data_IF_758765299182
#
_entry.id   IF_758765299182
#
_cell.length_a   1.000
_cell.length_b   1.000
_cell.length_c   1.000
_cell.angle_alpha   90.00
_cell.angle_beta   90.00
_cell.angle_gamma   90.00
#
_symmetry.space_group_name_H-M   'P 1'
#
loop_
_entity.id
_entity.type
_entity.pdbx_description
1 polymer ?
#
# COMPACT_ATOMS: atom_id res chain seq x y z
N UNK A 1 10.40 15.38 -27.08
CA UNK A 1 10.19 16.30 -26.49
C UNK A 1 8.36 15.74 -26.12
N UNK A 2 7.67 15.72 -26.78
CA UNK A 2 6.32 15.42 -26.86
C UNK A 2 6.51 14.30 -25.70
N UNK A 3 6.99 13.04 -26.13
CA UNK A 3 7.24 12.29 -25.40
C UNK A 3 7.28 11.97 -23.59
N UNK A 4 8.09 12.78 -23.32
CA UNK A 4 8.51 13.28 -22.08
C UNK A 4 7.81 13.68 -21.53
N UNK A 5 6.88 14.91 -21.72
CA UNK A 5 5.60 15.29 -21.44
C UNK A 5 4.44 14.58 -21.30
N UNK A 6 4.24 13.63 -21.91
CA UNK A 6 3.13 12.58 -22.19
C UNK A 6 3.34 11.99 -20.98
N UNK A 7 4.67 11.23 -20.93
CA UNK A 7 4.93 10.49 -19.69
C UNK A 7 5.11 11.06 -18.34
N UNK A 8 5.26 12.39 -18.83
CA UNK A 8 4.79 13.24 -17.09
C UNK A 8 3.34 13.42 -16.80
N UNK A 9 2.70 13.62 -17.40
CA UNK A 9 0.61 13.25 -17.45
C UNK A 9 0.33 12.27 -16.82
N UNK A 10 0.72 10.99 -17.74
CA UNK A 10 0.82 9.99 -17.28
C UNK A 10 1.25 8.94 -16.27
N UNK A 11 2.09 9.85 -15.42
CA UNK A 11 2.73 9.63 -14.34
C UNK A 11 2.10 9.83 -12.99
N UNK A 12 2.04 11.65 -13.26
CA UNK A 12 1.58 12.29 -12.72
C UNK A 12 0.07 13.01 -12.52
N UNK A 13 -0.29 12.60 -13.18
CA UNK A 13 -2.13 13.66 -13.62
C UNK A 13 -2.72 12.43 -14.45
N UNK A 14 -2.46 11.00 -14.45
CA UNK A 14 -3.38 10.16 -14.51
C UNK A 14 -4.45 10.02 -14.15
N UNK A 15 -5.53 10.71 -14.87
CA UNK A 15 -7.10 10.60 -14.44
C UNK A 15 -7.86 9.49 -14.26
N UNK A 16 -7.52 8.31 -15.48
CA UNK A 16 -7.80 6.78 -14.74
C UNK A 16 -7.62 6.30 -13.49
N UNK A 17 -6.04 6.67 -13.11
CA UNK A 17 -5.74 6.00 -12.07
C UNK A 17 -6.76 6.80 -10.59
N UNK A 18 -6.82 8.26 -10.54
CA UNK A 18 -6.93 8.92 -9.97
C UNK A 18 -8.85 8.34 -9.82
N UNK A 19 -9.52 8.20 -10.83
CA UNK A 19 -11.24 7.68 -11.03
C UNK A 19 -10.46 6.04 -10.43
N UNK A 20 -9.88 5.20 -10.60
CA UNK A 20 -9.75 3.73 -10.37
C UNK A 20 -9.40 3.72 -8.73
N UNK A 21 -8.26 4.41 -8.48
CA UNK A 21 -8.08 4.88 -7.09
C UNK A 21 -9.32 5.31 -5.95
N UNK A 22 -10.08 6.27 -6.79
CA UNK A 22 -11.66 6.72 -6.02
C UNK A 22 -12.65 5.71 -5.94
N UNK A 23 -12.56 4.71 -7.12
CA UNK A 23 -13.71 3.97 -7.10
C UNK A 23 -13.17 2.60 -5.99
N UNK A 24 -11.58 1.85 -5.48
CA UNK A 24 -11.55 1.09 -4.85
C UNK A 24 -11.82 1.56 -3.62
N UNK A 25 -10.90 3.13 -2.95
CA UNK A 25 -11.24 3.55 -2.06
C UNK A 25 -12.87 3.79 -1.70
N UNK A 26 -13.81 4.02 -2.12
CA UNK A 26 -15.57 3.66 -2.06
C UNK A 26 -15.72 2.33 -1.56
N UNK A 27 -15.04 1.27 -2.77
CA UNK A 27 -15.22 -0.64 -2.22
C UNK A 27 -14.89 -0.62 -1.06
N UNK A 28 -13.63 -0.08 -0.74
CA UNK A 28 -12.86 -0.49 0.87
C UNK A 28 -13.85 0.06 1.64
N UNK A 29 -14.60 1.24 1.68
CA UNK A 29 -15.81 1.95 2.56
C UNK A 29 -17.07 1.25 2.75
N UNK A 30 -17.45 0.70 1.78
CA UNK A 30 -18.41 -0.28 1.35
C UNK A 30 -17.93 -1.39 2.26
N UNK A 31 -16.94 -2.25 2.09
CA UNK A 31 -16.95 -3.33 2.68
C UNK A 31 -16.83 -2.96 4.29
N UNK A 32 -15.99 -2.70 4.69
CA UNK A 32 -15.71 -1.59 6.11
C UNK A 32 -17.35 -1.87 6.88
N UNK A 33 -18.60 -1.29 5.82
CA UNK A 33 -19.54 -1.04 6.45
C UNK A 33 -20.31 -1.60 6.10
N UNK A 34 -20.29 -2.86 5.99
CA UNK A 34 -20.69 -4.42 5.81
C UNK A 34 -20.32 -5.12 6.97
N UNK A 35 -19.46 -4.92 7.91
CA UNK A 35 -18.81 -5.71 8.53
C UNK A 35 -19.63 -5.62 10.00
N UNK A 36 -19.64 -6.13 10.95
CA UNK A 36 -20.33 -6.07 12.42
C UNK A 36 -20.10 -4.53 13.12
N UNK A 37 -20.88 -3.98 14.10
CA UNK A 37 -20.03 -2.99 14.73
C UNK A 37 -19.09 -2.97 15.36
N UNK A 38 -18.79 -3.93 15.99
CA UNK A 38 -17.30 -3.85 16.62
C UNK A 38 -16.28 -3.99 15.43
N UNK A 39 -16.10 -4.61 14.86
CA UNK A 39 -15.22 -4.80 13.52
C UNK A 39 -14.82 -3.46 12.94
N UNK A 40 -16.25 -3.03 12.32
CA UNK A 40 -16.43 -1.24 12.23
C UNK A 40 -15.50 -0.48 13.09
N UNK A 41 -15.86 -0.43 14.66
CA UNK A 41 -15.07 0.30 15.28
C UNK A 41 -13.41 0.26 15.32
N UNK A 42 -13.31 -1.24 15.87
CA UNK A 42 -11.83 -1.46 15.71
C UNK A 42 -10.67 -1.30 14.35
N UNK A 43 -11.71 -1.17 13.25
CA UNK A 43 -10.97 -1.12 12.39
C UNK A 43 -10.34 0.52 11.93
N UNK A 44 -11.71 1.17 12.30
CA UNK A 44 -11.17 2.58 12.66
C UNK A 44 -10.49 3.14 13.44
N UNK A 45 -10.37 2.37 14.60
CA UNK A 45 -9.60 2.72 15.82
C UNK A 45 -7.83 1.91 14.80
N UNK A 46 -7.92 1.05 14.34
CA UNK A 46 -6.47 0.78 13.94
C UNK A 46 -5.75 1.65 12.38
N UNK A 47 -7.14 2.09 12.05
CA UNK A 47 -6.74 3.09 10.73
C UNK A 47 -6.21 4.49 11.57
N UNK A 48 -6.66 5.14 12.46
CA UNK A 48 -6.55 6.14 12.98
C UNK A 48 -5.08 5.98 13.87
N UNK A 49 -5.00 4.41 14.46
CA UNK A 49 -3.42 4.52 14.89
C UNK A 49 -2.31 4.54 13.67
N UNK A 50 -2.26 3.74 12.73
CA UNK A 50 -1.08 3.83 12.17
C UNK A 50 -1.44 5.17 10.48
N UNK A 51 -2.01 5.92 11.06
CA UNK A 51 -2.27 7.96 10.28
C UNK A 51 -1.21 8.08 11.49
N UNK A 52 -1.01 7.78 12.78
CA UNK A 52 -0.05 8.82 13.15
C UNK A 52 1.42 7.82 13.34
N UNK A 53 1.56 6.36 12.66
CA UNK A 53 2.96 6.23 12.79
C UNK A 53 3.19 6.23 11.08
N UNK A 54 2.43 6.50 10.38
CA UNK A 54 3.03 6.00 8.52
C UNK A 54 3.18 7.02 7.90
N UNK A 55 3.08 8.53 9.29
CA UNK A 55 3.25 9.86 8.67
C UNK A 55 4.98 9.73 7.60
N UNK A 56 5.65 9.73 7.18
CA UNK A 56 7.08 10.04 6.34
C UNK A 56 7.70 8.52 6.20
N UNK A 57 6.84 7.47 6.44
CA UNK A 57 7.78 6.23 6.30
C UNK A 57 7.33 5.12 5.05
N UNK A 58 6.10 5.80 4.60
CA UNK A 58 6.62 5.61 2.79
C UNK A 58 5.62 4.16 2.67
N UNK A 59 4.76 3.64 3.64
CA UNK A 59 4.04 2.72 3.04
C UNK A 59 3.20 2.52 2.23
N UNK A 60 2.40 1.33 1.21
CA UNK A 60 1.42 1.42 1.00
C UNK A 60 0.39 1.40 1.92
N UNK A 61 -0.27 2.69 2.47
CA UNK A 61 -1.24 2.33 3.45
C UNK A 61 -2.69 1.58 2.78
N UNK A 62 -3.00 2.10 1.35
CA UNK A 62 -4.02 1.17 0.22
C UNK A 62 -3.89 -0.13 0.72
N UNK A 63 -2.74 -0.52 0.47
CA UNK A 63 -2.64 -2.19 0.51
C UNK A 63 -2.94 -2.66 1.95
N UNK A 64 -2.38 -2.13 2.78
CA UNK A 64 -2.43 -2.76 4.23
C UNK A 64 -4.16 -2.79 5.13
N UNK A 65 -4.63 -1.36 4.50
CA UNK A 65 -6.39 -1.40 4.67
C UNK A 65 -6.44 -2.15 4.14
N UNK A 66 -6.55 -3.09 2.85
CA UNK A 66 -7.08 -4.15 2.15
C UNK A 66 -6.86 -5.08 2.99
N UNK A 67 -5.55 -5.85 3.41
CA UNK A 67 -5.24 -6.69 3.61
C UNK A 67 -5.94 -6.89 5.18
N UNK A 68 -6.19 -6.13 5.81
CA UNK A 68 -6.67 -5.68 6.88
C UNK A 68 -8.52 -6.00 6.78
N UNK A 69 -8.85 -5.61 5.69
CA UNK A 69 -10.79 -5.71 5.48
C UNK A 69 -10.37 -7.25 4.77
N UNK A 70 -9.92 -8.08 4.16
CA UNK A 70 -10.06 -9.16 4.56
C UNK A 70 -9.63 -10.27 5.14
N UNK A 71 -8.84 -9.62 6.26
CA UNK A 71 -8.75 -10.68 7.42
C UNK A 71 -10.22 -10.70 8.15
N UNK A 72 -10.61 -9.09 8.35
CA UNK A 72 -12.09 -8.59 9.09
C UNK A 72 -13.77 -9.49 8.59
N UNK A 73 -12.97 -9.55 7.27
CA UNK A 73 -14.45 -10.45 6.46
C UNK A 73 -14.12 -11.54 6.46
N UNK A 74 -12.81 -12.34 6.91
CA UNK A 74 -13.20 -13.78 7.21
C UNK A 74 -13.20 -14.52 8.39
N UNK A 75 -12.97 -12.84 9.49
CA UNK A 75 -13.16 -13.49 11.02
C UNK A 75 -14.61 -13.31 11.45
N UNK A 76 -15.16 -12.49 10.60
CA UNK A 76 -16.37 -12.04 10.97
C UNK A 76 -17.65 -13.01 10.19
N UNK A 77 -16.86 -13.44 9.03
CA UNK A 77 -17.56 -14.48 8.45
C UNK A 77 -17.82 -15.88 9.15
N UNK A 78 -16.74 -16.35 9.72
CA UNK A 78 -16.56 -17.61 10.59
C UNK A 78 -17.26 -17.32 12.23
N UNK A 79 -17.64 -16.07 12.49
CA UNK A 79 -18.49 -15.30 13.77
C UNK A 79 -17.35 -15.23 14.79
N UNK A 80 -16.39 -14.70 14.34
CA UNK A 80 -15.54 -14.21 15.64
C UNK A 80 -15.91 -13.32 16.31
N UNK A 81 -15.83 -13.08 17.53
CA UNK A 81 -15.33 -11.91 17.70
C UNK A 81 -13.68 -10.87 17.39
N UNK A 82 -14.26 -9.66 16.95
CA UNK A 82 -12.86 -9.06 16.52
C UNK A 82 -11.30 -9.20 17.21
N UNK A 83 -11.49 -8.69 18.91
CA UNK A 83 -10.80 -9.59 19.59
C UNK A 83 -9.72 -10.58 19.29
N UNK A 84 -10.82 -11.80 19.00
CA UNK A 84 -10.24 -12.76 18.49
C UNK A 84 -8.93 -13.01 17.68
N UNK A 85 -8.95 -11.57 16.96
CA UNK A 85 -8.91 -11.34 15.42
C UNK A 85 -7.17 -10.90 15.80
N UNK A 86 -7.41 -9.58 16.45
CA UNK A 86 -6.38 -8.33 16.66
C UNK A 86 -5.40 -8.54 18.08
N UNK A 87 -6.42 -10.02 18.72
CA UNK A 87 -5.92 -9.88 20.38
C UNK A 87 -6.20 -9.05 20.85
N UNK A 88 -6.16 -8.54 22.42
CA UNK A 88 -6.27 -7.75 23.39
C UNK A 88 -5.60 -6.61 23.17
N UNK A 89 -4.27 -6.41 22.84
CA UNK A 89 -2.89 -5.68 22.99
C UNK A 89 -3.09 -5.29 21.09
N UNK A 90 -4.06 -4.30 20.90
CA UNK A 90 -4.66 -3.95 19.65
C UNK A 90 -3.24 -2.93 18.79
N UNK A 91 -2.74 -2.84 20.25
CA UNK A 91 -1.61 -1.90 19.53
C UNK A 91 -0.26 -2.64 18.81
N UNK A 92 -0.09 -4.14 20.01
CA UNK A 92 0.84 -5.02 19.03
C UNK A 92 0.30 -5.12 18.02
N UNK A 93 -0.51 -5.51 17.62
CA UNK A 93 -1.36 -5.93 16.21
C UNK A 93 -0.98 -5.08 15.51
N UNK A 94 -1.39 -3.72 15.70
CA UNK A 94 -1.30 -2.58 14.56
C UNK A 94 0.60 -2.68 14.33
N UNK A 95 1.51 -3.15 15.43
CA UNK A 95 2.73 -2.47 14.91
C UNK A 95 3.01 -3.71 14.29
N UNK A 96 2.81 -5.15 14.30
CA UNK A 96 3.17 -6.23 13.41
C UNK A 96 2.61 -5.96 12.47
N UNK A 97 1.76 -5.81 11.51
CA UNK A 97 0.76 -5.32 10.54
C UNK A 97 2.01 -4.29 10.31
N UNK A 98 2.04 -3.21 10.52
CA UNK A 98 2.83 -2.29 9.84
C UNK A 98 4.59 -2.92 9.53
N UNK A 99 4.80 -3.80 10.48
CA UNK A 99 6.14 -4.17 10.11
C UNK A 99 5.89 -5.29 8.96
N UNK A 100 5.26 -5.86 8.64
CA UNK A 100 4.63 -6.23 7.82
C UNK A 100 4.33 -5.87 6.22
N UNK A 101 3.81 -4.66 6.40
CA UNK A 101 3.95 -3.78 5.47
C UNK A 101 4.98 -2.87 4.97
N UNK A 102 6.04 -2.97 5.89
CA UNK A 102 7.37 -1.84 5.50
C UNK A 102 8.46 -3.70 4.90
N UNK A 103 7.92 -4.43 5.04
CA UNK A 103 9.02 -5.59 3.78
C UNK A 103 8.62 -5.65 2.84
N UNK A 104 6.96 -5.38 2.47
CA UNK A 104 6.99 -5.35 0.77
C UNK A 104 7.48 -4.24 0.59
N UNK A 105 7.33 -3.03 0.87
CA UNK A 105 7.87 -1.68 0.61
C UNK A 105 8.94 -1.67 0.47
N UNK A 106 9.84 -2.40 1.03
CA UNK A 106 11.31 -2.10 0.59
C UNK A 106 11.66 -3.04 -0.46
N UNK A 107 10.57 -4.20 -0.88
CA UNK A 107 10.95 -5.08 -2.20
C UNK A 107 10.37 -4.06 -3.09
N UNK A 108 9.42 -3.47 -3.15
CA UNK A 108 9.04 -2.59 -4.68
C UNK A 108 10.27 -1.23 -4.16
N UNK A 109 10.81 -0.64 -3.44
CA UNK A 109 11.95 0.07 -3.66
C UNK A 109 13.37 -0.73 -4.23
N UNK A 110 13.98 -1.31 -3.98
CA UNK A 110 14.69 -2.28 -3.88
C UNK A 110 14.25 -2.75 -5.86
N UNK A 111 13.07 -3.04 -5.82
CA UNK A 111 12.64 -3.49 -7.63
C UNK A 111 12.65 -2.22 -8.28
N UNK A 112 12.63 -1.20 -8.26
CA UNK A 112 12.13 -0.01 -8.99
C UNK A 112 13.74 0.61 -8.99
N UNK A 113 14.93 0.65 -7.95
CA UNK A 113 16.48 0.56 -7.81
C UNK A 113 17.15 0.03 -9.01
N UNK A 114 16.55 -1.57 -8.92
CA UNK A 114 17.04 -2.58 -9.84
C UNK A 114 16.67 -2.28 -11.26
N UNK A 115 15.45 -2.04 -11.58
CA UNK A 115 15.02 -1.73 -12.49
C UNK A 115 15.75 -0.37 -13.59
N UNK A 116 15.90 1.14 -12.71
CA UNK A 116 16.79 2.05 -13.24
C UNK A 116 17.98 1.82 -13.43
N UNK A 117 18.95 1.18 -12.48
CA UNK A 117 20.10 0.84 -12.54
C UNK A 117 20.36 -0.08 -13.84
N UNK A 118 19.42 -0.64 -14.05
CA UNK A 118 19.35 -1.68 -15.42
C UNK A 118 19.33 -0.90 -16.49
N UNK A 119 18.18 0.07 -16.80
CA UNK A 119 18.44 1.25 -17.75
C UNK A 119 19.33 2.23 -17.76
N UNK A 120 19.97 2.27 -16.64
CA UNK A 120 20.40 3.61 -16.78
C UNK A 120 22.46 3.26 -16.81
N UNK A 121 22.56 1.60 -15.98
CA UNK A 121 23.88 1.22 -16.32
C UNK A 121 24.11 0.64 -17.58
N UNK A 122 23.23 0.41 -18.60
CA UNK A 122 23.09 0.02 -20.08
C UNK A 122 23.65 1.38 -20.34
N UNK A 123 23.52 2.38 -20.45
CA UNK A 123 24.34 3.80 -20.88
C UNK A 123 25.74 3.80 -20.80
N UNK A 124 26.29 3.33 -19.91
CA UNK A 124 27.78 3.64 -19.33
C UNK A 124 28.73 2.93 -20.13
N UNK A 125 28.42 1.15 -20.43
CA UNK A 125 29.10 0.20 -21.13
C UNK A 125 29.08 0.56 -22.51
N UNK A 126 28.35 1.62 -23.14
CA UNK A 126 28.53 1.65 -24.83
C UNK A 126 29.49 2.91 -25.06
N UNK A 127 29.72 3.87 -24.03
CA UNK A 127 30.53 5.42 -24.71
C UNK A 127 31.86 5.19 -24.47
N UNK A 128 32.36 3.93 -23.56
CA UNK A 128 34.21 3.42 -23.72
C UNK A 128 34.44 2.24 -24.88
N UNK A 129 33.66 2.19 -25.67
CA UNK A 129 33.70 1.49 -27.04
C UNK A 129 34.03 2.01 -28.09
N UNK A 130 33.71 3.57 -28.13
CA UNK A 130 34.16 4.39 -29.66
C UNK A 130 35.10 5.73 -29.43
N UNK A 131 36.10 5.29 -28.33
CA UNK A 131 37.13 6.15 -28.44
C UNK A 131 38.22 4.81 -28.67
N UNK A 132 38.60 4.44 -29.70
CA UNK A 132 40.22 4.22 -30.25
C UNK A 132 40.27 4.36 -31.94
#
# INVERSE_FOLDING_TARGET
MSDQISEFFDNYLNIKKIIESKREYKQQVARVKALPEDYQYVFKKIQGHMWMFAAGAGYDMMKIHYDLIELFEAGAAEGKPVLEITGEDVAAFCDDLLRSARTYTEDWREALNRDILRNLGKGRIQNDRNRN
#
